data_IF_976662305685
#
_entry.id   IF_976662305685
#
_cell.length_a   1.000
_cell.length_b   1.000
_cell.length_c   1.000
_cell.angle_alpha   90.00
_cell.angle_beta   90.00
_cell.angle_gamma   90.00
#
_symmetry.space_group_name_H-M   'P 1'
#
loop_
_entity.id
_entity.type
_entity.pdbx_description
1 polymer ?
#
# COMPACT_ATOMS: atom_id res chain seq x y z
N UNK A 1 -47.66 -40.62 22.42
CA UNK A 1 -48.16 -40.51 23.37
C UNK A 1 -47.98 -39.01 24.38
N UNK A 2 -48.84 -38.16 24.59
CA UNK A 2 -48.95 -37.03 25.17
C UNK A 2 -47.84 -35.76 25.08
N UNK A 3 -48.12 -34.87 24.16
CA UNK A 3 -48.82 -33.19 24.79
C UNK A 3 -48.29 -32.56 25.80
N UNK A 4 -47.97 -31.48 26.05
CA UNK A 4 -48.23 -29.91 26.70
C UNK A 4 -47.85 -29.16 26.76
N UNK A 5 -48.09 -28.19 25.77
CA UNK A 5 -49.18 -26.85 26.11
C UNK A 5 -48.38 -25.48 27.14
N UNK A 6 -48.10 -24.60 26.01
CA UNK A 6 -48.28 -23.51 26.08
C UNK A 6 -48.61 -22.95 27.52
N UNK A 7 -47.90 -21.39 27.73
CA UNK A 7 -48.48 -20.37 28.26
C UNK A 7 -47.82 -19.28 28.15
N UNK A 8 -48.66 -18.67 27.55
CA UNK A 8 -48.96 -16.82 27.21
C UNK A 8 -48.90 -16.02 28.13
N UNK A 9 -48.09 -14.94 28.12
CA UNK A 9 -48.62 -13.76 29.48
C UNK A 9 -48.00 -12.42 28.58
N UNK A 10 -49.55 -12.13 28.55
CA UNK A 10 -49.44 -10.68 27.90
C UNK A 10 -49.16 -9.12 28.81
N UNK A 11 -49.04 -8.06 29.10
CA UNK A 11 -48.95 -7.05 29.92
C UNK A 11 -48.19 -6.19 29.38
N UNK A 12 -49.05 -5.25 28.84
CA UNK A 12 -49.18 -4.03 28.96
C UNK A 12 -48.65 -3.04 28.73
N UNK A 13 -48.63 -1.86 27.66
CA UNK A 13 -48.66 -0.51 27.88
C UNK A 13 -48.27 1.07 28.99
N UNK A 14 -47.45 1.33 29.12
CA UNK A 14 -47.56 2.53 29.42
C UNK A 14 -47.10 3.48 28.82
N UNK A 15 -47.55 4.54 28.36
CA UNK A 15 -46.82 5.81 27.14
C UNK A 15 -46.82 6.46 28.44
N UNK A 16 -45.89 7.38 28.63
CA UNK A 16 -45.00 8.47 29.40
C UNK A 16 -44.77 9.28 28.64
N UNK A 17 -45.63 10.48 27.87
CA UNK A 17 -45.35 11.79 27.41
C UNK A 17 -45.09 12.40 28.18
N UNK A 18 -43.12 13.15 27.81
CA UNK A 18 -42.88 14.13 28.56
C UNK A 18 -42.57 15.15 27.23
N UNK A 19 -43.43 16.47 27.98
CA UNK A 19 -43.73 17.80 27.15
C UNK A 19 -41.81 18.42 26.94
N UNK A 20 -41.49 18.70 25.89
CA UNK A 20 -40.13 19.64 25.91
C UNK A 20 -40.38 20.79 26.14
N UNK A 21 -39.87 22.09 26.65
CA UNK A 21 -40.10 22.99 27.05
C UNK A 21 -39.02 23.76 26.52
N UNK A 22 -39.54 24.60 25.45
CA UNK A 22 -38.43 25.54 24.50
C UNK A 22 -37.71 26.63 25.69
N UNK A 23 -36.38 26.96 25.67
CA UNK A 23 -36.05 27.59 26.30
C UNK A 23 -35.51 28.77 25.01
N UNK A 24 -35.17 29.56 24.86
CA UNK A 24 -34.85 30.52 23.46
C UNK A 24 -33.11 31.57 24.21
N UNK A 25 -32.72 30.80 22.50
CA UNK A 25 -30.81 31.45 22.90
C UNK A 25 -30.67 32.78 22.82
N UNK A 26 -30.21 32.83 23.94
CA UNK A 26 -29.47 34.82 24.04
C UNK A 26 -28.41 34.60 22.62
N UNK A 27 -28.93 35.96 22.12
CA UNK A 27 -28.19 36.77 21.15
C UNK A 27 -26.82 37.56 21.50
N UNK A 28 -25.82 37.20 21.00
CA UNK A 28 -24.50 37.75 21.49
C UNK A 28 -24.43 38.95 20.50
N UNK A 29 -24.35 39.94 21.28
CA UNK A 29 -23.67 41.42 20.46
C UNK A 29 -22.38 41.44 20.11
N UNK A 30 -22.29 42.11 18.42
CA UNK A 30 -20.81 41.63 17.86
C UNK A 30 -19.74 43.12 19.02
N UNK A 31 -18.83 42.77 19.43
CA UNK A 31 -17.77 43.48 19.39
C UNK A 31 -16.70 44.73 19.05
N UNK A 32 -16.86 45.76 19.33
CA UNK A 32 -16.49 46.80 18.18
C UNK A 32 -15.29 47.00 17.91
N UNK A 33 -14.80 47.21 17.02
CA UNK A 33 -13.59 47.06 15.97
C UNK A 33 -13.01 48.35 16.16
N UNK A 34 -11.20 48.33 16.47
CA UNK A 34 -10.38 49.49 16.74
C UNK A 34 -10.38 50.22 15.51
N UNK A 35 -10.29 51.33 15.77
CA UNK A 35 -10.07 52.59 15.09
C UNK A 35 -8.28 52.64 14.26
N UNK A 36 -8.89 52.38 12.78
CA UNK A 36 -7.28 53.01 12.04
C UNK A 36 -6.49 53.73 12.12
N UNK A 37 -5.35 53.97 12.43
CA UNK A 37 -4.22 54.99 12.60
C UNK A 37 -3.48 55.20 11.76
N UNK A 38 -3.35 56.48 11.13
CA UNK A 38 -2.99 57.53 10.03
C UNK A 38 -1.89 57.00 9.70
N UNK A 39 -1.25 57.30 8.45
CA UNK A 39 0.27 56.66 7.98
C UNK A 39 0.86 58.57 8.40
N UNK A 40 2.07 58.21 9.07
CA UNK A 40 3.61 58.95 9.15
C UNK A 40 4.22 59.24 8.40
N UNK A 41 4.24 60.10 7.66
CA UNK A 41 5.38 60.40 6.14
C UNK A 41 6.83 59.61 5.97
N UNK A 42 7.18 59.44 4.98
CA UNK A 42 8.01 58.76 4.37
C UNK A 42 9.14 59.71 4.14
N UNK A 43 10.37 59.22 4.58
CA UNK A 43 12.01 59.76 3.83
C UNK A 43 12.74 59.41 2.67
N UNK A 44 12.73 60.42 1.67
CA UNK A 44 13.53 60.56 0.22
C UNK A 44 14.18 59.09 0.19
N UNK A 45 14.05 59.11 -0.95
CA UNK A 45 14.99 57.91 -1.84
C UNK A 45 16.27 57.91 -2.11
N UNK A 46 17.41 57.24 -1.84
CA UNK A 46 18.39 57.22 -1.92
C UNK A 46 18.74 55.49 -2.65
N UNK A 47 18.75 55.59 -4.32
CA UNK A 47 20.30 54.66 -4.86
C UNK A 47 19.45 53.07 -4.80
N UNK A 48 19.02 53.11 -6.54
CA UNK A 48 18.73 52.16 -7.03
C UNK A 48 20.07 51.01 -7.36
N UNK A 49 20.14 49.56 -7.00
CA UNK A 49 20.93 48.75 -7.11
C UNK A 49 20.07 48.18 -8.53
N UNK A 50 20.83 47.94 -9.68
CA UNK A 50 20.63 47.82 -10.91
C UNK A 50 20.09 46.55 -10.60
N UNK A 51 18.40 45.86 -11.60
CA UNK A 51 17.97 44.77 -12.05
C UNK A 51 18.47 43.73 -12.07
N UNK A 52 18.78 42.71 -10.84
CA UNK A 52 18.66 41.15 -11.36
C UNK A 52 18.06 40.78 -12.35
N UNK A 53 18.98 40.20 -13.35
CA UNK A 53 18.13 39.43 -14.21
C UNK A 53 17.14 39.00 -14.08
N UNK A 54 15.99 38.47 -14.48
CA UNK A 54 14.80 37.14 -14.45
C UNK A 54 15.47 36.66 -15.12
N UNK A 55 16.01 35.00 -14.25
CA UNK A 55 16.07 34.10 -14.75
C UNK A 55 14.79 33.52 -14.91
N UNK A 56 14.88 33.77 -16.68
CA UNK A 56 13.98 33.31 -17.41
C UNK A 56 13.24 31.58 -17.20
N UNK A 57 12.54 31.95 -16.58
CA UNK A 57 11.41 30.10 -15.95
C UNK A 57 11.73 29.61 -17.45
N UNK A 58 12.29 28.48 -18.03
CA UNK A 58 12.27 27.47 -19.01
C UNK A 58 10.11 27.62 -18.87
N UNK A 59 9.79 27.49 -19.87
CA UNK A 59 8.70 26.66 -20.18
C UNK A 59 9.03 25.45 -20.06
N UNK A 60 8.15 24.57 -19.30
CA UNK A 60 7.85 22.77 -19.37
C UNK A 60 8.11 21.99 -20.82
N UNK A 61 9.18 22.03 -21.03
CA UNK A 61 9.13 21.17 -22.51
C UNK A 61 8.15 20.31 -22.61
N UNK A 62 7.07 20.82 -23.96
CA UNK A 62 6.09 19.66 -24.80
C UNK A 62 5.99 18.48 -24.11
N UNK A 63 5.25 17.68 -23.73
CA UNK A 63 5.27 16.65 -23.35
C UNK A 63 5.56 15.48 -24.43
N UNK A 64 6.34 14.50 -24.42
CA UNK A 64 6.63 14.18 -25.69
C UNK A 64 5.46 12.55 -25.86
N UNK A 65 5.10 12.65 -24.48
CA UNK A 65 3.66 11.15 -24.43
C UNK A 65 2.75 11.04 -25.52
N UNK A 66 2.70 10.28 -25.94
CA UNK A 66 1.40 10.25 -26.81
C UNK A 66 0.30 9.44 -26.80
N UNK A 67 -0.65 9.34 -26.67
CA UNK A 67 -1.45 8.34 -26.19
C UNK A 67 -2.04 8.24 -24.66
N UNK A 68 -2.76 6.56 -24.22
CA UNK A 68 -3.13 7.11 -23.07
C UNK A 68 -2.12 5.93 -21.98
N UNK A 69 -2.61 6.34 -20.84
CA UNK A 69 -2.06 5.41 -19.72
C UNK A 69 -2.61 3.99 -19.65
N UNK A 70 -2.51 3.39 -20.34
CA UNK A 70 -2.82 1.80 -20.25
C UNK A 70 -3.06 0.74 -19.06
N UNK A 71 -3.55 0.75 -18.08
CA UNK A 71 -3.73 -0.34 -17.45
C UNK A 71 -4.48 -2.25 -17.47
N UNK A 72 -3.74 -2.70 -17.07
CA UNK A 72 -4.30 -4.27 -16.98
C UNK A 72 -3.60 -4.71 -15.96
N UNK A 73 -4.55 -5.30 -14.93
CA UNK A 73 -4.37 -6.03 -13.55
C UNK A 73 -4.56 -6.97 -13.51
N UNK A 74 -3.92 -7.37 -12.57
CA UNK A 74 -4.29 -9.13 -12.07
C UNK A 74 -5.70 -9.39 -11.85
N UNK A 75 -5.98 -10.68 -11.29
CA UNK A 75 -7.09 -11.18 -10.84
C UNK A 75 -7.39 -10.14 -9.50
N UNK A 76 -6.78 -9.98 -8.64
CA UNK A 76 -7.27 -9.17 -7.29
C UNK A 76 -8.41 -8.21 -7.87
N UNK A 77 -8.27 -7.29 -9.18
CA UNK A 77 -8.93 -6.14 -9.73
C UNK A 77 -8.63 -4.73 -8.88
N UNK A 78 -9.21 -3.65 -9.32
CA UNK A 78 -8.67 -2.24 -9.08
C UNK A 78 -9.20 -2.01 -7.90
N UNK A 79 -10.11 -2.24 -7.33
CA UNK A 79 -11.18 -2.72 -6.26
C UNK A 79 -10.52 -2.95 -5.22
N UNK A 80 -9.40 -3.25 -5.18
CA UNK A 80 -8.44 -4.26 -4.26
C UNK A 80 -8.31 -3.12 -2.85
N UNK A 81 -8.24 -2.45 -3.04
CA UNK A 81 -7.69 -1.35 -1.67
C UNK A 81 -6.38 -1.36 -1.35
N UNK A 82 -5.52 -2.12 -2.33
CA UNK A 82 -4.23 -2.45 -1.87
C UNK A 82 -3.35 -2.27 -3.60
N UNK A 83 -2.71 -3.57 -4.13
CA UNK A 83 -1.93 -3.58 -5.09
C UNK A 83 -2.37 -2.85 -6.48
N UNK A 84 -3.38 -3.41 -6.64
CA UNK A 84 -3.82 -3.10 -8.27
C UNK A 84 -4.75 -1.45 -8.25
N UNK A 85 -5.13 -1.40 -7.20
CA UNK A 85 -5.74 0.30 -6.37
C UNK A 85 -4.73 1.24 -6.60
N UNK A 86 -3.34 0.43 -6.62
CA UNK A 86 -2.54 1.68 -6.31
C UNK A 86 -1.05 2.00 -7.62
N UNK A 87 -1.68 0.76 -7.99
CA UNK A 87 -1.03 0.84 -9.81
C UNK A 87 -2.27 1.45 -10.78
N UNK A 88 -3.52 1.65 -10.23
CA UNK A 88 -4.39 2.48 -10.69
C UNK A 88 -4.57 3.90 -10.61
N UNK A 89 -3.77 4.02 -8.95
CA UNK A 89 -3.65 5.50 -8.68
C UNK A 89 -2.51 6.23 -9.51
N UNK A 90 -0.93 5.24 -9.43
CA UNK A 90 -0.14 6.00 -10.28
C UNK A 90 -0.79 5.99 -11.75
N UNK A 91 -1.31 5.35 -12.40
CA UNK A 91 -1.59 5.29 -14.06
C UNK A 91 -2.86 6.45 -14.09
N UNK A 92 -3.62 7.19 -13.08
CA UNK A 92 -4.67 8.32 -13.16
C UNK A 92 -3.62 9.76 -12.77
N UNK A 93 -2.46 9.58 -12.01
CA UNK A 93 -1.75 10.86 -11.41
C UNK A 93 -0.59 10.82 -12.79
N UNK A 94 -0.20 9.86 -13.34
CA UNK A 94 0.77 9.75 -14.74
C UNK A 94 0.10 10.17 -15.68
N UNK A 95 -1.46 10.19 -16.13
CA UNK A 95 -2.25 10.44 -17.58
C UNK A 95 -2.06 12.31 -17.10
N UNK A 96 -2.28 12.50 -15.63
CA UNK A 96 -2.63 14.08 -14.90
C UNK A 96 -1.32 14.63 -15.61
N UNK A 97 0.11 14.03 -15.14
CA UNK A 97 1.17 14.98 -15.58
C UNK A 97 1.91 14.94 -16.74
N UNK A 98 1.65 13.81 -17.60
CA UNK A 98 1.73 14.21 -18.97
C UNK A 98 0.70 14.72 -20.30
N UNK A 99 -0.45 14.70 -19.21
CA UNK A 99 -1.90 15.44 -20.39
C UNK A 99 -2.09 14.58 -20.84
N UNK A 100 -2.65 13.64 -20.04
CA UNK A 100 -3.76 12.59 -20.76
C UNK A 100 -4.31 11.73 -20.25
N UNK A 101 -5.03 10.78 -20.58
CA UNK A 101 -5.74 9.74 -20.18
C UNK A 101 -5.35 8.40 -19.22
N UNK A 102 -6.06 7.97 -18.32
CA UNK A 102 -6.23 6.97 -17.92
C UNK A 102 -6.97 5.78 -18.18
N UNK A 103 -6.75 4.67 -18.19
CA UNK A 103 -8.14 3.72 -18.74
C UNK A 103 -7.30 2.18 -18.21
N UNK A 104 -8.23 1.25 -17.45
CA UNK A 104 -7.89 0.20 -17.03
C UNK A 104 -8.59 -1.22 -17.63
N UNK A 105 -8.27 -2.50 -17.83
CA UNK A 105 -8.96 -3.56 -17.80
C UNK A 105 -8.58 -4.68 -16.90
N UNK A 106 -10.18 -4.86 -16.90
CA UNK A 106 -9.25 -6.16 -15.21
C UNK A 106 -9.92 -7.45 -16.22
N UNK A 107 -8.76 -7.98 -15.16
CA UNK A 107 -8.40 -9.31 -15.60
C UNK A 107 -9.03 -10.15 -14.17
N UNK A 108 -9.99 -10.84 -15.03
CA UNK A 108 -10.77 -12.52 -13.94
C UNK A 108 -10.28 -12.97 -13.52
N UNK A 109 -9.34 -14.02 -14.50
CA UNK A 109 -8.62 -15.12 -14.19
C UNK A 109 -7.64 -15.14 -15.54
N UNK A 110 -6.73 -15.51 -15.23
CA UNK A 110 -4.92 -15.54 -15.81
C UNK A 110 -5.47 -15.87 -17.39
N UNK A 111 -6.51 -16.69 -17.66
CA UNK A 111 -6.61 -16.01 -19.38
C UNK A 111 -7.11 -14.83 -20.08
N UNK A 112 -7.32 -14.22 -19.22
CA UNK A 112 -7.85 -12.71 -19.66
C UNK A 112 -6.85 -11.81 -19.88
N UNK A 113 -5.36 -12.44 -19.58
CA UNK A 113 -4.08 -11.34 -19.51
C UNK A 113 -4.20 -10.96 -20.68
N UNK A 114 -3.65 -12.00 -21.75
CA UNK A 114 -3.07 -11.89 -22.78
C UNK A 114 -4.52 -10.89 -23.75
N UNK A 115 -5.77 -11.60 -23.50
CA UNK A 115 -6.60 -10.59 -23.97
C UNK A 115 -6.54 -9.56 -23.87
N UNK A 116 -6.36 -9.03 -22.67
CA UNK A 116 -6.55 -8.14 -22.32
C UNK A 116 -5.18 -6.32 -22.77
N UNK A 117 -4.49 -7.16 -22.70
CA UNK A 117 -3.25 -6.45 -22.87
C UNK A 117 -2.71 -6.56 -24.77
N UNK A 118 -3.94 -7.58 -25.47
CA UNK A 118 -3.90 -7.53 -27.35
C UNK A 118 -5.28 -6.41 -27.31
N UNK A 119 -6.45 -6.10 -26.34
CA UNK A 119 -7.04 -5.32 -26.84
C UNK A 119 -6.70 -3.82 -26.70
N UNK A 120 -5.87 -3.55 -25.93
CA UNK A 120 -4.99 -2.16 -25.92
C UNK A 120 -4.09 -1.97 -27.46
N UNK A 121 -3.48 -2.98 -27.75
CA UNK A 121 -3.00 -3.18 -28.38
C UNK A 121 -3.26 -3.31 -29.79
N UNK A 122 -4.56 -3.49 -30.22
CA UNK A 122 -5.32 -3.31 -31.23
C UNK A 122 -6.40 -2.36 -31.35
N UNK A 123 -7.06 -1.34 -30.10
CA UNK A 123 -8.13 -1.01 -30.02
C UNK A 123 -8.05 0.46 -29.62
N UNK A 124 -6.69 0.57 -28.92
CA UNK A 124 -6.32 1.60 -28.30
C UNK A 124 -4.73 2.36 -28.20
N UNK A 125 -4.69 3.35 -28.55
CA UNK A 125 -3.52 4.36 -28.60
C UNK A 125 -3.05 4.22 -27.48
N UNK A 126 -2.40 3.50 -26.86
CA UNK A 126 -1.41 3.36 -25.49
C UNK A 126 0.02 3.78 -25.43
N UNK A 127 0.07 4.91 -24.86
CA UNK A 127 1.17 5.87 -24.73
C UNK A 127 2.71 3.87 -24.07
N UNK A 128 1.83 4.50 -22.82
CA UNK A 128 2.33 3.07 -22.26
C UNK A 128 1.44 2.40 -21.56
N UNK A 129 1.26 1.15 -21.96
CA UNK A 129 0.98 -0.47 -21.43
C UNK A 129 1.46 -0.93 -19.86
N UNK A 130 0.38 -0.68 -18.32
CA UNK A 130 1.19 -1.51 -17.58
C UNK A 130 0.50 -2.65 -17.26
N UNK A 131 0.83 -3.97 -16.69
CA UNK A 131 0.60 -4.81 -16.39
C UNK A 131 1.11 -5.04 -15.14
N UNK A 132 0.01 -5.02 -14.11
CA UNK A 132 0.43 -5.02 -12.99
C UNK A 132 0.19 -6.35 -12.11
N UNK A 133 1.42 -7.46 -12.06
CA UNK A 133 1.57 -8.33 -11.17
C UNK A 133 2.41 -9.31 -11.82
N UNK A 134 3.07 -10.19 -11.15
CA UNK A 134 4.18 -11.25 -11.04
C UNK A 134 3.63 -11.84 -12.55
N UNK A 135 2.37 -12.84 -12.34
CA UNK A 135 1.57 -13.34 -13.32
C UNK A 135 1.20 -12.79 -14.72
N UNK A 136 1.35 -11.86 -14.64
CA UNK A 136 1.62 -11.41 -16.42
C UNK A 136 2.71 -11.77 -17.23
N UNK A 137 3.91 -11.69 -16.31
CA UNK A 137 5.26 -11.75 -16.78
C UNK A 137 5.21 -12.42 -18.41
N UNK A 138 4.77 -13.75 -18.69
CA UNK A 138 4.61 -14.02 -20.11
C UNK A 138 3.80 -13.51 -20.62
N UNK A 139 2.49 -12.87 -20.76
CA UNK A 139 1.77 -12.45 -21.39
C UNK A 139 2.14 -10.90 -21.84
N UNK A 140 2.63 -10.43 -21.13
CA UNK A 140 4.25 -8.75 -21.18
C UNK A 140 5.14 -9.24 -21.89
N UNK A 141 5.58 -10.92 -21.89
CA UNK A 141 6.90 -10.92 -22.65
C UNK A 141 6.52 -10.90 -23.91
N UNK A 142 5.56 -11.80 -24.05
CA UNK A 142 5.20 -12.05 -25.81
C UNK A 142 4.75 -10.76 -26.38
N UNK A 143 3.60 -10.10 -25.84
CA UNK A 143 3.19 -8.67 -26.43
C UNK A 143 4.51 -7.80 -26.39
N UNK A 144 5.42 -7.67 -25.77
CA UNK A 144 6.45 -7.32 -25.86
C UNK A 144 7.44 -7.32 -26.93
N UNK A 145 7.42 -8.84 -26.94
CA UNK A 145 8.58 -9.28 -28.46
C UNK A 145 8.13 -9.08 -29.58
N UNK A 146 6.26 -8.93 -29.75
CA UNK A 146 5.74 -9.09 -30.86
C UNK A 146 5.54 -7.34 -31.50
N UNK A 147 5.43 -6.62 -30.54
CA UNK A 147 5.35 -5.39 -30.70
C UNK A 147 6.11 -4.12 -29.99
N UNK A 148 7.42 -3.71 -30.54
CA UNK A 148 9.18 -3.49 -30.11
C UNK A 148 8.81 -2.02 -30.00
N UNK A 149 7.71 -1.14 -30.82
CA UNK A 149 8.05 -0.03 -31.03
C UNK A 149 6.93 0.76 -29.66
N UNK A 150 6.12 -0.51 -29.24
CA UNK A 150 5.20 -0.08 -27.94
C UNK A 150 5.95 -0.41 -26.29
N UNK A 151 5.46 0.68 -25.82
CA UNK A 151 6.60 0.77 -24.37
C UNK A 151 5.17 0.05 -23.09
N UNK A 152 5.87 -0.83 -22.34
CA UNK A 152 5.39 -1.49 -21.58
C UNK A 152 6.21 -1.83 -19.78
N UNK A 153 5.50 -0.93 -19.10
CA UNK A 153 5.70 -1.62 -17.67
C UNK A 153 5.15 -2.44 -16.96
N UNK A 154 6.21 -3.44 -16.15
CA UNK A 154 5.38 -4.49 -15.63
C UNK A 154 5.79 -4.39 -14.45
N UNK A 155 5.24 -4.56 -12.98
CA UNK A 155 5.08 -4.36 -11.81
C UNK A 155 5.28 -5.86 -11.42
N UNK A 156 6.77 -6.19 -9.65
CA UNK A 156 6.80 -7.36 -9.67
C UNK A 156 7.76 -8.39 -10.67
N UNK A 157 8.06 -8.03 -11.75
CA UNK A 157 8.34 -8.95 -12.62
C UNK A 157 9.90 -8.60 -13.17
N UNK A 158 11.04 -9.01 -13.42
CA UNK A 158 11.90 -8.69 -14.19
C UNK A 158 12.65 -10.03 -15.56
N UNK A 159 12.86 -9.55 -16.53
CA UNK A 159 13.28 -10.54 -17.88
C UNK A 159 14.71 -10.23 -17.75
N UNK A 160 15.32 -11.55 -17.83
CA UNK A 160 16.36 -11.93 -18.30
C UNK A 160 16.52 -13.13 -19.65
N UNK A 161 17.03 -12.36 -20.68
CA UNK A 161 17.46 -10.68 -20.80
C UNK A 161 16.62 -10.09 -20.93
N UNK A 162 17.10 -8.68 -20.38
CA UNK A 162 16.22 -7.29 -20.39
C UNK A 162 15.35 -7.19 -21.63
N UNK A 163 14.10 -6.77 -21.31
CA UNK A 163 13.34 -6.45 -22.77
C UNK A 163 13.28 -4.45 -23.51
N UNK A 164 13.98 -4.18 -24.36
CA UNK A 164 14.56 -2.71 -24.62
C UNK A 164 13.42 -1.78 -24.38
N UNK A 165 12.00 -2.43 -24.23
CA UNK A 165 10.91 -1.70 -24.55
C UNK A 165 9.59 -2.12 -23.26
N UNK A 166 10.54 -2.52 -21.86
CA UNK A 166 9.51 -3.33 -21.05
C UNK A 166 10.70 -2.43 -19.37
N UNK A 167 9.69 -1.20 -19.04
CA UNK A 167 10.32 -0.85 -17.60
C UNK A 167 10.28 -2.17 -16.50
N UNK A 168 10.97 -2.66 -16.11
CA UNK A 168 10.34 -4.01 -15.04
C UNK A 168 10.88 -3.16 -14.15
N UNK A 169 9.65 -3.10 -13.29
CA UNK A 169 9.43 -2.75 -11.82
C UNK A 169 9.42 -4.01 -10.75
N UNK A 170 10.13 -3.88 -9.75
CA UNK A 170 10.48 -5.15 -8.82
C UNK A 170 10.86 -4.53 -7.11
N UNK A 171 11.20 -4.92 -5.97
CA UNK A 171 10.54 -3.82 -4.85
C UNK A 171 11.35 -5.14 -4.24
N UNK A 172 12.36 -4.61 -3.34
CA UNK A 172 13.07 -4.76 -2.15
C UNK A 172 11.62 -4.84 -0.83
N UNK A 173 10.97 -5.60 -0.97
CA UNK A 173 9.55 -5.51 0.16
C UNK A 173 10.08 -6.41 0.88
N UNK A 174 10.93 -6.87 1.39
CA UNK A 174 12.09 -7.51 2.65
C UNK A 174 12.30 -6.36 3.56
N UNK A 175 12.92 -5.78 3.09
CA UNK A 175 12.94 -4.24 3.41
C UNK A 175 12.12 -3.99 4.30
N UNK A 176 11.32 -3.54 3.82
CA UNK A 176 9.40 -2.94 4.72
C UNK A 176 9.34 -3.74 5.56
N UNK A 177 9.15 -5.22 5.14
CA UNK A 177 8.87 -6.24 5.84
C UNK A 177 9.35 -6.18 7.25
N UNK A 178 11.07 -6.44 7.15
CA UNK A 178 11.93 -6.40 8.41
C UNK A 178 10.96 -5.31 9.30
N UNK A 179 11.16 -3.99 8.84
CA UNK A 179 10.62 -2.92 10.04
C UNK A 179 9.15 -3.30 10.68
N UNK A 180 8.48 -3.97 9.77
CA UNK A 180 6.95 -4.04 10.04
C UNK A 180 6.90 -5.18 11.30
N UNK A 181 7.95 -6.45 11.06
CA UNK A 181 7.86 -7.67 12.03
C UNK A 181 8.86 -6.80 13.16
N UNK A 182 10.02 -5.74 13.03
CA UNK A 182 10.21 -5.81 14.24
C UNK A 182 9.14 -5.03 14.79
N UNK A 183 8.53 -4.25 14.43
CA UNK A 183 7.57 -3.34 15.36
C UNK A 183 6.36 -4.38 16.06
N UNK A 184 5.79 -5.30 15.02
CA UNK A 184 5.29 -6.31 15.49
C UNK A 184 5.32 -7.11 16.33
N UNK A 185 6.56 -7.32 16.61
CA UNK A 185 7.64 -7.88 17.64
C UNK A 185 7.42 -7.29 18.99
N UNK A 186 7.62 -5.79 18.83
CA UNK A 186 7.58 -4.70 20.05
C UNK A 186 6.03 -4.50 20.29
N UNK A 187 5.00 -5.15 20.14
CA UNK A 187 3.58 -4.61 20.16
C UNK A 187 2.59 -5.78 20.56
N UNK A 188 3.03 -7.18 20.39
CA UNK A 188 2.32 -8.13 20.46
C UNK A 188 2.68 -7.60 22.16
N UNK A 189 1.26 -8.98 22.44
CA UNK A 189 0.74 -9.18 23.91
C UNK A 189 1.10 -10.73 24.42
N UNK A 190 0.58 -11.43 23.55
CA UNK A 190 0.72 -12.68 23.04
C UNK A 190 2.29 -13.57 23.02
N UNK A 191 3.09 -12.57 22.48
CA UNK A 191 4.25 -13.11 21.81
C UNK A 191 4.00 -13.84 20.92
N UNK A 192 2.85 -13.81 20.03
CA UNK A 192 2.82 -14.65 18.92
C UNK A 192 2.07 -13.59 17.79
N UNK A 193 2.63 -13.75 16.44
CA UNK A 193 2.19 -12.92 15.48
C UNK A 193 1.83 -13.89 14.48
N UNK A 194 1.68 -13.68 13.69
CA UNK A 194 0.80 -14.52 12.46
C UNK A 194 0.77 -13.75 10.70
N UNK A 195 1.03 -14.71 10.18
CA UNK A 195 1.62 -14.26 8.76
C UNK A 195 0.72 -15.70 7.85
N UNK A 196 0.32 -14.62 6.46
CA UNK A 196 0.30 -15.81 5.50
C UNK A 196 0.18 -14.52 3.97
N UNK A 197 0.44 -16.08 3.01
CA UNK A 197 0.28 -15.31 1.61
C UNK A 197 -0.73 -15.83 0.93
N UNK A 198 -1.16 -15.15 -0.36
CA UNK A 198 -2.14 -15.35 -1.19
C UNK A 198 -1.50 -16.56 -2.30
N UNK A 199 -0.51 -16.37 -2.86
CA UNK A 199 0.42 -17.91 -3.91
C UNK A 199 1.71 -17.32 -3.62
N UNK A 200 2.67 -18.39 -3.32
CA UNK A 200 3.72 -18.36 -3.33
C UNK A 200 4.18 -18.19 -4.40
N UNK A 201 4.85 -17.00 -4.65
CA UNK A 201 5.55 -16.31 -5.44
C UNK A 201 6.75 -15.17 -4.91
N UNK A 202 7.67 -14.93 -5.28
CA UNK A 202 8.31 -14.45 -4.86
C UNK A 202 8.20 -12.75 -4.10
N UNK A 203 7.20 -11.91 -5.04
CA UNK A 203 6.82 -10.71 -4.51
C UNK A 203 5.76 -10.53 -3.37
N UNK A 204 5.32 -12.17 -3.12
CA UNK A 204 4.67 -11.87 -2.02
C UNK A 204 5.42 -12.74 -0.77
N UNK A 205 6.42 -13.97 -1.06
CA UNK A 205 7.36 -14.02 0.21
C UNK A 205 8.32 -13.26 0.56
N UNK A 206 8.86 -12.40 -0.17
CA UNK A 206 9.98 -11.36 0.15
C UNK A 206 9.42 -10.76 1.28
N UNK A 207 7.82 -9.54 1.72
CA UNK A 207 7.24 -9.74 2.81
C UNK A 207 7.27 -10.48 3.64
N UNK A 208 6.88 -11.95 3.47
CA UNK A 208 7.32 -12.81 4.59
C UNK A 208 8.32 -13.02 5.66
N UNK A 209 9.52 -13.03 4.55
CA UNK A 209 10.71 -13.22 4.73
C UNK A 209 11.22 -12.20 5.57
N UNK A 210 11.64 -10.57 5.15
CA UNK A 210 11.63 -9.26 6.11
C UNK A 210 10.67 -9.79 7.06
N UNK A 211 9.55 -9.79 7.41
CA UNK A 211 8.91 -9.98 8.42
C UNK A 211 9.41 -10.70 9.84
N UNK A 212 9.95 -11.93 9.21
CA UNK A 212 10.52 -13.14 10.05
C UNK A 212 11.63 -11.97 10.50
N UNK A 213 12.77 -11.92 10.01
CA UNK A 213 13.84 -11.68 10.29
C UNK A 213 13.90 -10.36 10.91
N UNK A 214 12.97 -9.50 11.05
CA UNK A 214 12.34 -8.36 11.80
C UNK A 214 12.13 -8.86 13.11
N UNK A 215 10.93 -9.91 13.19
CA UNK A 215 10.51 -10.27 14.31
C UNK A 215 12.53 -11.49 15.39
N UNK A 216 12.92 -11.66 14.35
CA UNK A 216 14.51 -12.63 14.81
C UNK A 216 15.38 -11.20 15.33
N UNK A 217 15.64 -10.18 14.81
CA UNK A 217 16.41 -9.08 15.40
C UNK A 217 15.50 -8.41 16.45
N UNK A 218 14.47 -8.21 16.71
CA UNK A 218 13.80 -7.67 17.65
C UNK A 218 14.26 -8.65 19.08
N UNK A 219 14.11 -10.04 18.84
CA UNK A 219 14.42 -11.21 19.59
C UNK A 219 15.39 -11.38 20.32
N UNK A 220 16.57 -10.63 19.47
CA UNK A 220 18.17 -10.68 19.81
C UNK A 220 18.49 -9.70 20.37
N UNK A 221 17.97 -8.58 20.10
CA UNK A 221 18.20 -7.31 20.71
C UNK A 221 17.51 -7.00 21.42
N UNK A 222 16.47 -7.86 22.31
CA UNK A 222 15.64 -7.06 23.55
C UNK A 222 15.27 -8.81 24.20
N UNK A 223 16.38 -9.41 24.29
CA UNK A 223 16.26 -11.13 24.36
C UNK A 223 14.83 -11.35 24.89
N UNK A 224 14.20 -11.24 24.08
CA UNK A 224 12.75 -11.21 24.02
C UNK A 224 12.15 -12.74 22.90
N UNK A 225 11.00 -13.67 23.10
CA UNK A 225 11.10 -14.88 22.68
C UNK A 225 9.43 -15.02 21.70
N UNK A 226 9.37 -13.35 21.05
CA UNK A 226 8.16 -13.39 19.78
C UNK A 226 8.17 -14.81 18.84
N UNK A 227 6.86 -15.59 18.58
CA UNK A 227 7.30 -16.53 17.56
C UNK A 227 6.22 -16.12 16.54
N UNK A 228 6.74 -16.23 15.26
CA UNK A 228 5.64 -16.02 13.91
C UNK A 228 5.33 -17.16 13.51
N UNK A 229 4.13 -17.29 13.79
CA UNK A 229 2.69 -18.31 12.82
C UNK A 229 3.22 -18.08 11.39
N UNK A 230 2.57 -18.91 10.74
CA UNK A 230 1.98 -18.91 9.32
C UNK A 230 3.43 -18.73 8.15
N UNK A 231 4.49 -18.69 8.33
CA UNK A 231 5.46 -18.62 7.48
C UNK A 231 6.74 -19.33 8.37
N UNK A 232 8.01 -19.54 7.76
CA UNK A 232 8.91 -20.31 8.10
C UNK A 232 10.72 -19.97 7.35
N UNK A 233 11.25 -19.05 7.07
CA UNK A 233 12.08 -18.75 6.69
C UNK A 233 13.57 -20.01 6.26
N UNK A 234 13.88 -21.13 6.97
CA UNK A 234 14.56 -22.21 7.30
C UNK A 234 13.61 -23.67 5.77
N UNK A 235 12.66 -23.15 6.09
CA UNK A 235 11.58 -24.26 5.28
C UNK A 235 11.51 -23.92 3.93
N UNK A 236 11.52 -22.30 3.68
CA UNK A 236 11.23 -21.88 2.55
C UNK A 236 9.65 -21.81 2.48
N UNK A 237 8.63 -21.88 3.24
CA UNK A 237 7.05 -22.54 3.56
C UNK A 237 6.43 -21.86 4.22
N UNK A 238 5.55 -21.74 4.31
CA UNK A 238 4.25 -21.56 4.88
C UNK A 238 2.78 -21.57 4.27
N UNK A 239 2.29 -20.90 4.92
CA UNK A 239 0.49 -20.42 4.44
C UNK A 239 0.16 -20.21 3.19
N UNK A 240 -0.83 -20.79 2.14
CA UNK A 240 -0.46 -19.79 1.60
C UNK A 240 -2.73 -19.92 1.27
N UNK A 241 -3.37 -18.77 0.83
CA UNK A 241 -4.41 -19.00 0.00
C UNK A 241 -4.87 -20.00 -0.92
N UNK A 242 -3.43 -19.85 -1.80
CA UNK A 242 -3.91 -19.67 -3.33
C UNK A 242 -4.11 -19.00 -4.32
N UNK A 243 -4.71 -18.06 -3.93
CA UNK A 243 -4.97 -16.94 -4.57
C UNK A 243 -5.55 -15.70 -4.18
N UNK A 244 -5.57 -14.76 -5.03
CA UNK A 244 -6.04 -13.23 -4.48
C UNK A 244 -7.31 -12.71 -4.80
N UNK A 245 -8.33 -13.35 -4.38
CA UNK A 245 -9.66 -12.97 -4.96
C UNK A 245 -10.66 -13.74 -3.35
N UNK A 246 -10.68 -14.61 -2.80
CA UNK A 246 -11.58 -15.22 -1.75
C UNK A 246 -10.89 -15.10 -0.49
N UNK A 247 -12.08 -13.50 -0.38
CA UNK A 247 -11.69 -13.22 0.97
C UNK A 247 -12.48 -13.89 2.70
N UNK A 248 -13.20 -15.06 1.94
CA UNK A 248 -13.11 -15.77 2.88
C UNK A 248 -12.51 -17.15 3.53
N UNK A 249 -11.29 -17.37 2.37
CA UNK A 249 -10.23 -18.30 2.67
C UNK A 249 -9.17 -16.91 3.66
N UNK A 250 -8.72 -15.73 3.31
CA UNK A 250 -8.71 -14.92 4.09
C UNK A 250 -8.86 -14.66 5.70
N UNK A 251 -9.87 -14.39 5.47
CA UNK A 251 -10.79 -14.46 6.91
C UNK A 251 -10.57 -15.83 7.74
N UNK A 252 -10.51 -17.40 7.14
CA UNK A 252 -10.57 -18.49 8.06
C UNK A 252 -9.07 -18.91 8.07
N UNK A 253 -7.92 -18.07 7.14
CA UNK A 253 -6.58 -18.04 7.38
C UNK A 253 -6.34 -17.13 8.95
N UNK A 254 -6.72 -15.97 9.03
CA UNK A 254 -6.39 -15.03 9.96
C UNK A 254 -7.36 -15.87 10.98
N UNK A 255 -8.32 -16.01 11.30
CA UNK A 255 -9.12 -16.86 12.49
C UNK A 255 -8.28 -17.84 12.99
N UNK A 256 -7.44 -19.00 11.69
CA UNK A 256 -7.03 -20.33 12.40
C UNK A 256 -5.77 -19.70 13.68
N UNK A 257 -4.64 -18.45 13.02
CA UNK A 257 -3.69 -17.75 13.44
C UNK A 257 -3.90 -17.78 14.85
N UNK A 258 -5.14 -16.47 14.99
CA UNK A 258 -6.01 -15.85 15.84
C UNK A 258 -6.20 -17.14 17.04
N UNK A 259 -6.54 -17.72 16.86
CA UNK A 259 -7.32 -19.22 17.73
C UNK A 259 -5.75 -20.13 18.11
N UNK A 260 -4.72 -20.22 17.19
CA UNK A 260 -3.64 -20.45 17.91
C UNK A 260 -2.65 -19.23 18.95
N UNK A 261 -2.84 -18.36 18.69
CA UNK A 261 -2.47 -17.07 19.69
C UNK A 261 -2.02 -16.36 19.27
N UNK A 262 -1.80 -15.73 17.85
CA UNK A 262 -1.35 -14.66 17.13
C UNK A 262 -2.51 -13.49 17.76
N UNK A 263 -2.05 -12.52 18.05
CA UNK A 263 -2.44 -11.02 17.96
C UNK A 263 -2.10 -10.17 17.37
N UNK A 264 -0.93 -10.20 16.15
CA UNK A 264 -0.79 -9.16 15.19
C UNK A 264 -0.72 -10.30 14.14
N UNK A 265 -1.18 -9.91 13.00
CA UNK A 265 -1.31 -10.77 11.39
C UNK A 265 -1.17 -9.58 10.77
N UNK A 266 -0.28 -10.22 9.42
CA UNK A 266 0.35 -9.32 8.24
C UNK A 266 -0.32 -10.29 7.28
N UNK A 267 -1.06 -9.86 6.29
CA UNK A 267 -1.89 -10.95 5.41
C UNK A 267 -1.20 -10.35 4.02
N UNK A 268 -0.61 -11.08 3.39
CA UNK A 268 0.13 -10.43 1.94
C UNK A 268 -0.39 -11.44 0.72
N UNK A 269 -1.75 -10.51 0.50
CA UNK A 269 -2.61 -11.68 -0.27
C UNK A 269 -3.88 -10.73 -0.85
N UNK A 270 -3.38 -9.09 -1.08
CA UNK A 270 -4.09 -8.72 -1.86
C UNK A 270 -5.75 -8.25 -1.73
N UNK A 271 -6.82 -8.31 -2.14
CA UNK A 271 -8.05 -8.63 -1.62
C UNK A 271 -8.85 -9.70 -0.28
N UNK A 272 -7.84 -10.79 -0.69
CA UNK A 272 -8.13 -11.70 0.73
C UNK A 272 -7.32 -11.45 1.58
N UNK A 273 -6.91 -10.48 2.07
CA UNK A 273 -6.29 -9.79 3.08
C UNK A 273 -7.41 -8.83 4.14
N UNK A 274 -8.58 -8.18 3.28
CA UNK A 274 -9.46 -7.60 4.04
C UNK A 274 -10.25 -8.64 4.38
N UNK A 275 -10.72 -9.77 4.43
CA UNK A 275 -11.46 -11.22 4.92
C UNK A 275 -10.29 -11.24 5.81
N UNK A 276 -8.95 -11.11 5.85
CA UNK A 276 -8.14 -11.14 7.47
C UNK A 276 -8.03 -10.05 8.13
N UNK A 277 -8.81 -8.75 7.68
CA UNK A 277 -8.98 -7.49 8.66
C UNK A 277 -10.66 -7.93 9.73
N UNK A 278 -11.58 -8.85 8.07
CA UNK A 278 -12.68 -8.77 9.32
C UNK A 278 -12.66 -9.46 10.48
N UNK A 279 -11.53 -10.68 10.45
CA UNK A 279 -11.48 -11.42 11.33
C UNK A 279 -10.56 -10.66 12.48
N UNK A 280 -9.53 -10.18 12.25
CA UNK A 280 -8.88 -9.15 13.00
C UNK A 280 -9.68 -8.14 13.86
N UNK A 281 -10.72 -7.70 13.18
CA UNK A 281 -11.69 -6.37 13.69
C UNK A 281 -12.22 -7.68 14.55
N UNK A 282 -13.25 -8.55 14.73
CA UNK A 282 -14.27 -9.05 15.44
C UNK A 282 -13.69 -9.69 16.48
N UNK A 283 -11.87 -10.63 16.48
CA UNK A 283 -11.76 -10.31 17.94
C UNK A 283 -11.57 -9.50 18.31
N UNK A 284 -11.17 -8.61 18.46
CA UNK A 284 -11.20 -7.03 19.03
C UNK A 284 -10.48 -6.37 20.10
N UNK A 285 -9.00 -7.90 20.12
CA UNK A 285 -7.59 -7.20 20.57
C UNK A 285 -7.17 -8.01 20.19
N UNK A 286 -6.83 -8.30 18.75
CA UNK A 286 -5.72 -8.26 17.64
C UNK A 286 -5.36 -7.13 16.43
N UNK A 287 -4.46 -7.02 16.38
CA UNK A 287 -3.94 -6.16 15.44
C UNK A 287 -3.54 -6.38 14.13
N UNK A 288 -3.28 -5.54 12.76
CA UNK A 288 -3.12 -5.83 11.77
C UNK A 288 -2.24 -5.28 11.18
N UNK A 289 -1.75 -5.69 10.44
CA UNK A 289 -0.05 -5.27 9.62
C UNK A 289 -0.93 -5.02 8.17
N UNK A 290 -1.18 -4.21 7.39
CA UNK A 290 -1.37 -4.05 6.05
C UNK A 290 -0.18 -4.18 5.11
N UNK A 291 -0.39 -4.49 3.70
CA UNK A 291 0.33 -4.58 2.72
C UNK A 291 0.36 -3.59 1.54
N UNK A 292 1.34 -2.66 0.87
CA UNK A 292 1.58 -2.11 -0.22
C UNK A 292 0.94 -1.02 -0.37
N UNK A 293 0.21 -0.74 0.27
CA UNK A 293 -0.40 1.10 0.69
C UNK A 293 -0.72 0.88 2.32
N UNK A 294 -0.85 2.36 2.52
CA UNK A 294 -1.12 2.62 3.72
C UNK A 294 -3.23 2.03 3.97
N UNK A 295 -2.98 1.00 5.15
CA UNK A 295 -4.43 0.89 5.13
C UNK A 295 -5.60 1.68 6.23
N UNK A 296 -4.38 2.47 6.63
CA UNK A 296 -5.60 3.03 7.72
C UNK A 296 -6.08 3.94 6.71
N UNK A 297 -5.84 4.67 5.41
CA UNK A 297 -6.28 5.74 4.20
C UNK A 297 -7.25 4.34 3.70
N UNK A 298 -6.54 3.71 2.98
CA UNK A 298 -7.36 2.70 1.91
C UNK A 298 -8.40 1.73 2.07
N UNK A 299 -8.38 1.31 3.49
CA UNK A 299 -9.54 0.57 4.18
C UNK A 299 -9.92 1.48 5.42
N UNK A 300 -10.57 2.68 5.47
CA UNK A 300 -10.94 3.16 6.72
C UNK A 300 -11.69 2.77 7.62
N UNK A 301 -12.80 1.46 7.23
CA UNK A 301 -13.79 0.82 8.09
C UNK A 301 -12.65 -0.17 9.13
N UNK A 302 -11.23 -0.38 8.53
CA UNK A 302 -10.07 -0.86 9.54
C UNK A 302 -9.33 -0.45 10.42
N UNK A 303 -9.28 0.70 10.46
CA UNK A 303 -8.49 1.67 10.91
C UNK A 303 -8.17 1.46 12.95
N UNK A 304 -9.03 1.28 12.94
CA UNK A 304 -9.12 1.02 14.28
C UNK A 304 -8.21 -0.30 14.69
N UNK A 305 -7.70 -0.80 13.77
CA UNK A 305 -6.71 -2.12 14.25
C UNK A 305 -5.39 -2.47 13.12
N UNK A 306 -5.60 -1.59 12.56
CA UNK A 306 -4.22 -0.80 11.57
C UNK A 306 -2.97 -0.49 12.65
N UNK A 307 -2.18 -1.34 12.46
CA UNK A 307 -0.90 -1.13 12.89
C UNK A 307 0.18 -0.09 12.56
N UNK A 308 0.50 -0.70 11.40
CA UNK A 308 0.90 -0.26 10.32
C UNK A 308 0.93 -0.50 8.73
N UNK A 309 1.65 -0.30 7.82
CA UNK A 309 1.01 -1.12 6.48
C UNK A 309 2.48 -1.35 6.28
N UNK A 310 3.22 -2.35 5.76
CA UNK A 310 4.29 -2.20 5.05
C UNK A 310 3.91 -1.56 3.27
N UNK A 311 4.48 -0.41 3.45
CA UNK A 311 4.55 0.55 1.78
C UNK A 311 5.03 -0.20 0.76
N UNK A 312 4.52 0.04 -0.65
CA UNK A 312 5.41 -0.49 -1.76
C UNK A 312 4.35 0.42 -3.00
N UNK A 313 5.66 1.22 -2.76
CA UNK A 313 5.03 2.75 -3.91
C UNK A 313 5.00 2.16 -5.47
N UNK A 314 4.06 1.56 -5.62
CA UNK A 314 3.65 1.12 -6.74
C UNK A 314 3.40 2.19 -8.17
N UNK A 315 2.43 3.19 -7.10
CA UNK A 315 1.90 4.78 -7.92
C UNK A 315 3.48 5.44 -8.25
N UNK A 316 3.95 5.87 -7.55
CA UNK A 316 5.41 6.75 -8.03
C UNK A 316 6.50 5.42 -9.08
N UNK A 317 6.48 4.15 -9.27
CA UNK A 317 7.11 3.83 -10.24
C UNK A 317 6.05 3.86 -11.68
N UNK A 318 4.97 3.94 -11.65
CA UNK A 318 4.15 4.32 -12.55
C UNK A 318 4.70 5.63 -13.45
N UNK A 319 4.12 6.30 -12.22
CA UNK A 319 4.59 8.34 -12.64
C UNK A 319 6.11 8.26 -13.44
N UNK A 320 6.80 7.54 -12.90
CA UNK A 320 8.39 6.94 -13.13
C UNK A 320 8.52 6.79 -14.62
N UNK A 321 7.91 5.44 -15.03
CA UNK A 321 7.46 4.95 -16.22
C UNK A 321 7.31 6.18 -17.22
N UNK A 322 6.16 6.73 -16.77
CA UNK A 322 5.40 7.51 -17.94
C UNK A 322 6.33 8.60 -17.81
N UNK A 323 6.80 9.71 -17.35
CA UNK A 323 7.55 10.77 -17.09
C UNK A 323 8.58 10.53 -17.77
N UNK A 324 9.23 9.28 -17.67
CA UNK A 324 10.87 8.93 -18.82
C UNK A 324 10.63 8.89 -20.14
N UNK A 325 9.13 8.09 -20.63
CA UNK A 325 8.19 8.66 -21.95
C UNK A 325 8.27 9.65 -22.12
N UNK A 326 7.87 10.54 -21.36
CA UNK A 326 7.18 12.02 -22.05
C UNK A 326 8.54 12.76 -22.08
N UNK A 327 10.02 12.81 -21.38
CA UNK A 327 10.84 13.57 -21.40
C UNK A 327 11.76 13.01 -22.21
N UNK A 328 11.80 11.46 -22.89
CA UNK A 328 12.15 10.86 -23.46
C UNK A 328 13.81 10.36 -23.10
N UNK A 329 13.57 10.13 -22.02
CA UNK A 329 14.75 8.94 -21.03
C UNK A 329 14.17 7.38 -20.71
N UNK A 330 13.40 6.97 -21.19
CA UNK A 330 12.90 5.52 -21.27
C UNK A 330 13.50 4.68 -21.51
N UNK A 331 13.92 4.18 -20.59
CA UNK A 331 14.98 2.33 -20.64
C UNK A 331 14.39 1.63 -20.05
N UNK A 332 14.15 0.60 -20.98
CA UNK A 332 13.78 -0.91 -20.72
C UNK A 332 15.25 -1.66 -19.52
N UNK A 333 14.53 -2.40 -18.76
CA UNK A 333 15.53 -2.81 -17.77
C UNK A 333 14.88 -3.13 -16.14
N UNK A 334 15.56 -3.25 -15.83
CA UNK A 334 14.94 -3.57 -14.16
C UNK A 334 15.40 -2.14 -13.41
N UNK A 335 14.19 -1.97 -12.74
CA UNK A 335 14.52 -0.66 -11.97
C UNK A 335 13.78 -1.31 -10.50
N UNK A 336 14.38 -1.13 -9.27
CA UNK A 336 13.94 -1.93 -8.03
C UNK A 336 13.93 -0.15 -6.78
N UNK A 337 12.61 -0.89 -6.54
CA UNK A 337 12.12 -0.36 -5.31
C UNK A 337 12.95 -0.53 -3.88
N UNK A 338 13.38 0.35 -3.18
CA UNK A 338 14.27 0.03 -1.82
C UNK A 338 13.63 0.71 -0.94
N UNK A 339 14.11 1.12 0.30
CA UNK A 339 14.31 2.03 1.16
C UNK A 339 14.64 3.06 0.95
N UNK A 340 16.26 2.98 0.58
CA UNK A 340 16.91 4.10 0.25
C UNK A 340 16.70 5.03 -0.87
N UNK A 341 15.69 4.87 -1.78
CA UNK A 341 14.46 5.83 -2.75
C UNK A 341 13.70 5.88 -2.39
N UNK A 342 13.02 5.45 -1.25
CA UNK A 342 11.69 5.79 -0.42
C UNK A 342 10.38 5.25 -0.99
N UNK A 343 10.66 4.45 -2.30
CA UNK A 343 9.17 3.16 -2.28
C UNK A 343 9.41 2.49 -2.21
N UNK A 344 9.85 2.15 -0.75
CA UNK A 344 9.83 1.02 0.31
C UNK A 344 9.69 1.43 1.63
N UNK A 345 9.14 1.31 2.34
CA UNK A 345 8.79 2.14 3.77
C UNK A 345 7.50 0.86 4.48
N UNK A 346 7.27 1.98 5.97
CA UNK A 346 6.34 1.45 6.71
C UNK A 346 5.22 3.24 6.62
N UNK A 347 3.96 2.75 6.63
CA UNK A 347 3.25 3.58 7.08
C UNK A 347 3.17 4.25 8.55
N UNK A 348 3.09 5.58 8.94
CA UNK A 348 2.82 5.57 10.21
C UNK A 348 2.10 5.08 10.98
N UNK A 349 1.98 4.95 12.26
CA UNK A 349 1.57 4.34 13.68
C UNK A 349 -0.07 4.54 13.61
N UNK A 350 -0.47 5.80 13.08
CA UNK A 350 -1.70 6.46 13.24
C UNK A 350 -2.41 6.50 14.82
N UNK A 351 -2.95 5.92 14.73
CA UNK A 351 -3.99 5.09 16.18
C UNK A 351 -3.64 5.03 16.97
N UNK A 352 -2.78 3.83 16.89
CA UNK A 352 -1.43 3.48 17.89
C UNK A 352 -0.11 4.28 17.94
N UNK A 353 0.03 5.58 17.34
CA UNK A 353 1.57 5.97 17.52
C UNK A 353 2.11 6.18 19.17
N UNK A 354 0.64 6.54 20.00
CA UNK A 354 1.38 6.70 21.25
C UNK A 354 1.22 5.19 21.98
N UNK A 355 0.85 4.20 21.52
CA UNK A 355 1.57 2.92 21.56
C UNK A 355 2.79 2.46 21.69
N UNK A 356 3.15 2.62 20.74
CA UNK A 356 4.75 2.18 19.99
C UNK A 356 5.42 3.53 20.78
N UNK A 357 6.57 3.14 22.15
CA UNK A 357 7.51 3.60 22.64
C UNK A 357 8.58 4.60 21.57
N UNK A 358 8.72 5.24 22.23
CA UNK A 358 9.54 6.50 21.49
C UNK A 358 10.88 5.65 21.35
N UNK A 359 11.38 5.14 22.03
CA UNK A 359 12.46 3.97 22.14
C UNK A 359 12.41 2.82 20.61
N UNK A 360 11.39 2.57 20.69
CA UNK A 360 10.99 1.83 18.61
C UNK A 360 11.52 2.51 18.25
N UNK A 361 10.48 3.67 18.07
CA UNK A 361 10.15 4.41 17.31
C UNK A 361 11.95 5.51 16.24
N UNK A 362 12.86 5.19 17.44
CA UNK A 362 14.31 5.59 17.77
C UNK A 362 15.17 4.34 16.29
N UNK A 363 14.57 3.50 17.68
CA UNK A 363 15.36 2.00 17.02
C UNK A 363 14.84 1.57 15.35
N UNK A 364 14.13 1.53 15.45
CA UNK A 364 13.33 1.46 13.68
C UNK A 364 13.70 2.38 12.75
N UNK A 365 13.72 4.12 13.24
CA UNK A 365 15.08 4.84 12.34
C UNK A 365 16.39 4.08 12.22
N UNK A 366 17.11 4.14 13.23
CA UNK A 366 18.24 3.59 13.03
C UNK A 366 18.16 2.05 12.28
N UNK A 367 17.41 1.33 12.54
CA UNK A 367 17.37 -0.01 11.76
C UNK A 367 17.38 0.35 10.27
N UNK A 368 16.11 1.17 9.84
CA UNK A 368 16.50 1.86 8.28
C UNK A 368 17.66 2.71 7.94
N UNK A 369 18.44 3.32 8.66
CA UNK A 369 19.41 3.79 8.52
C UNK A 369 20.87 2.39 7.56
N UNK A 370 20.50 1.53 9.15
CA UNK A 370 21.01 0.29 8.93
C UNK A 370 21.36 -0.48 7.81
N UNK A 371 19.86 -0.50 7.14
CA UNK A 371 19.54 -1.70 5.77
C UNK A 371 19.80 -0.47 4.89
N UNK A 372 19.96 0.67 5.03
CA UNK A 372 20.25 1.56 3.44
C UNK A 372 21.57 1.27 3.53
N UNK A 373 22.52 1.69 4.28
CA UNK A 373 23.58 1.72 4.68
C UNK A 373 24.48 0.35 4.12
N UNK A 374 23.59 -0.94 4.42
CA UNK A 374 24.16 -2.33 4.22
C UNK A 374 24.45 -2.80 5.18
N UNK A 375 24.82 -2.16 6.38
CA UNK A 375 25.02 -2.80 7.71
C UNK A 375 24.21 -4.03 8.39
N UNK A 376 22.74 -3.84 8.18
CA UNK A 376 22.05 -4.85 8.06
C UNK A 376 21.37 -5.12 6.72
N UNK A 377 21.76 -6.42 6.59
CA UNK A 377 21.44 -7.31 4.96
C UNK A 377 20.15 -8.01 5.40
N UNK A 378 19.08 -7.63 4.80
CA UNK A 378 17.63 -8.35 4.83
C UNK A 378 17.95 -9.59 3.53
N UNK A 379 18.03 -10.67 3.61
CA UNK A 379 17.29 -11.66 2.74
C UNK A 379 15.89 -11.40 2.12
N UNK A 380 15.84 -11.90 0.96
CA UNK A 380 14.57 -11.92 0.03
C UNK A 380 14.86 -13.54 -0.01
N UNK A 381 13.35 -14.25 -0.47
CA UNK A 381 12.92 -15.74 -0.59
C UNK A 381 14.91 -16.13 -1.77
N UNK A 382 15.07 -15.85 -2.95
CA UNK A 382 16.06 -16.24 -3.54
C UNK A 382 17.45 -16.49 -2.87
N UNK A 383 17.34 -15.29 -1.44
CA UNK A 383 18.89 -15.28 -0.91
C UNK A 383 19.13 -16.13 0.14
N UNK A 384 17.75 -17.21 1.12
CA UNK A 384 17.26 -17.42 1.98
C UNK A 384 18.36 -19.29 1.86
N UNK A 385 19.35 -19.26 2.80
CA UNK A 385 20.09 -20.26 3.22
C UNK A 385 19.39 -21.59 3.08
#
# INVERSE_FOLDING_TARGET
MKHKLIRIVSGLLMASVLVAACTPAATVAPTAVPATVAPTAAPAASDTPAAAAATATTAPAASSFKGTVCEVTDTGGVDDKSFNALGWSGAQQAATDVGTTASYLESKQQTDYEKNINEYLNGSKCGLIITVGFLLGNATKAAATAHTDQKFQILDFAYDPVLPNVWCQVYATEQGGFLAGYVAASQTKSGKVGTFGGINIPPVTDFMVGFQEGIEYYNTKHSAKVQLLGWDNAKKDGLFTGDFNDKDKGRQFAQNLLDEGADIIMPVAGPVGLGAAEAVKAAGNAMLVGVDTDWFVSAPEYQSIVLTSVQKRLDLSVESAAKAIADGSFKGGTHVATLANGEIGIAPFHNFDGQVSQTIKDELKQIQADIISGAIKVDNFSTLK
#
